data_IF_746294933834
#
_entry.id   IF_746294933834
#
_cell.length_a   1.000
_cell.length_b   1.000
_cell.length_c   1.000
_cell.angle_alpha   90.00
_cell.angle_beta   90.00
_cell.angle_gamma   90.00
#
_symmetry.space_group_name_H-M   'P 1'
#
loop_
_entity.id
_entity.type
_entity.pdbx_description
1 polymer ?
#
# COMPACT_ATOMS: atom_id res chain seq x y z
N UNK A 1 41.39 4.47 33.32
CA UNK A 1 40.32 5.54 33.06
C UNK A 1 40.09 5.41 31.67
N UNK A 2 39.05 4.50 31.58
CA UNK A 2 38.56 3.90 30.31
C UNK A 2 37.33 4.78 29.90
N UNK A 3 37.44 5.64 28.47
CA UNK A 3 36.58 6.72 28.16
C UNK A 3 35.90 5.62 27.48
N UNK A 4 34.31 5.36 27.92
CA UNK A 4 33.53 5.21 27.39
C UNK A 4 33.12 5.67 25.93
N UNK A 5 33.10 5.09 24.76
CA UNK A 5 32.92 6.21 23.65
C UNK A 5 31.25 6.33 23.78
N UNK A 6 31.00 7.54 23.22
CA UNK A 6 29.71 8.04 23.18
C UNK A 6 28.66 6.98 22.21
N UNK A 7 27.48 7.08 22.73
CA UNK A 7 26.94 6.18 22.11
C UNK A 7 26.40 6.90 20.71
N UNK A 8 27.05 5.81 19.46
CA UNK A 8 26.50 6.07 18.47
C UNK A 8 25.31 6.28 18.26
N UNK A 9 24.91 6.96 18.17
CA UNK A 9 22.98 7.21 17.45
C UNK A 9 22.65 6.42 16.08
N UNK A 10 22.33 5.13 16.48
CA UNK A 10 22.08 4.15 15.83
C UNK A 10 21.01 4.15 15.01
N UNK A 11 20.96 5.04 13.72
CA UNK A 11 19.50 5.20 13.53
C UNK A 11 19.20 4.02 12.77
N UNK A 12 18.78 2.88 12.08
CA UNK A 12 18.30 1.92 11.51
C UNK A 12 16.94 2.61 11.11
N UNK A 13 16.96 1.90 9.78
CA UNK A 13 15.60 2.32 8.52
C UNK A 13 15.58 1.44 7.55
N UNK A 14 13.96 1.30 7.51
CA UNK A 14 13.29 0.17 6.97
C UNK A 14 12.50 0.90 6.22
N UNK A 15 12.50 0.54 4.34
CA UNK A 15 11.97 1.08 3.83
C UNK A 15 10.57 -0.17 3.58
N UNK A 16 9.07 0.29 3.50
CA UNK A 16 8.41 -0.87 3.54
C UNK A 16 7.18 -0.34 2.75
N UNK A 17 7.83 -1.15 1.07
CA UNK A 17 6.88 -0.70 0.55
C UNK A 17 4.95 -1.33 0.32
N UNK A 18 3.92 -0.33 0.70
CA UNK A 18 2.56 -0.76 1.06
C UNK A 18 2.54 -1.37 -0.65
N UNK A 19 2.77 -2.04 -1.35
CA UNK A 19 1.95 -1.82 -2.35
C UNK A 19 0.29 -2.20 -2.25
N UNK A 20 -0.32 -1.60 -3.15
CA UNK A 20 -1.67 -1.72 -2.89
C UNK A 20 -1.80 -2.08 -4.86
N UNK A 21 -1.48 -3.10 -5.18
CA UNK A 21 -2.02 -3.97 -6.51
C UNK A 21 -3.34 -4.34 -6.55
N UNK A 22 -4.69 -3.98 -5.91
CA UNK A 22 -5.80 -3.99 -6.10
C UNK A 22 -6.37 -2.89 -6.58
N UNK A 23 -6.27 -2.01 -5.18
CA UNK A 23 -7.08 -0.14 -5.35
C UNK A 23 -6.54 0.44 -6.69
N UNK A 24 -5.24 0.67 -6.82
CA UNK A 24 -4.61 1.40 -8.11
C UNK A 24 -4.95 0.50 -9.44
N UNK A 25 -5.07 -0.78 -9.47
CA UNK A 25 -5.48 -1.28 -11.05
C UNK A 25 -6.79 -1.02 -11.06
N UNK A 26 -8.07 -0.82 -9.92
CA UNK A 26 -9.32 -0.35 -10.28
C UNK A 26 -9.74 0.69 -11.08
N UNK A 27 -9.21 1.72 -10.10
CA UNK A 27 -8.82 2.87 -9.94
C UNK A 27 -8.51 3.64 -11.48
N UNK A 28 -7.56 3.31 -11.59
CA UNK A 28 -6.52 2.89 -13.05
C UNK A 28 -7.30 2.41 -14.17
N UNK A 29 -7.94 1.50 -13.90
CA UNK A 29 -9.13 0.93 -14.85
C UNK A 29 -10.31 1.89 -15.79
N UNK A 30 -10.99 2.69 -14.44
CA UNK A 30 -12.18 3.35 -14.69
C UNK A 30 -11.92 4.69 -15.24
N UNK A 31 -10.37 5.25 -14.64
CA UNK A 31 -9.26 6.37 -15.51
C UNK A 31 -9.33 6.26 -16.95
N UNK A 32 -8.84 5.19 -16.91
CA UNK A 32 -8.10 4.25 -18.44
C UNK A 32 -9.13 4.45 -19.25
N UNK A 33 -10.28 3.70 -18.74
CA UNK A 33 -11.63 3.49 -19.74
C UNK A 33 -12.28 4.82 -20.68
N UNK A 34 -12.78 6.17 -19.27
CA UNK A 34 -12.88 7.20 -19.65
C UNK A 34 -11.49 7.85 -20.63
N UNK A 35 -10.32 7.86 -20.48
CA UNK A 35 -8.95 8.48 -21.26
C UNK A 35 -8.56 7.89 -22.45
N UNK A 36 -8.61 6.65 -22.33
CA UNK A 36 -8.06 5.60 -23.30
C UNK A 36 -9.11 5.40 -24.82
N UNK A 37 -10.24 5.19 -24.35
CA UNK A 37 -11.21 4.61 -25.20
C UNK A 37 -11.48 6.15 -26.42
N UNK A 38 -11.18 7.55 -26.16
CA UNK A 38 -11.73 8.51 -27.11
C UNK A 38 -10.53 8.27 -28.20
N UNK A 39 -9.31 8.27 -27.75
CA UNK A 39 -8.27 8.51 -28.56
C UNK A 39 -7.68 6.79 -29.45
N UNK A 40 -8.22 5.41 -28.59
CA UNK A 40 -8.31 4.22 -29.77
C UNK A 40 -9.56 4.23 -30.47
N UNK A 41 -10.73 4.75 -30.06
CA UNK A 41 -11.93 4.93 -31.24
C UNK A 41 -11.20 5.57 -32.39
N UNK A 42 -10.80 7.00 -31.92
CA UNK A 42 -10.18 8.18 -33.10
C UNK A 42 -9.17 7.45 -33.91
N UNK A 43 -8.15 6.52 -33.32
CA UNK A 43 -6.93 5.56 -34.10
C UNK A 43 -7.66 4.63 -35.13
N UNK A 44 -8.66 4.21 -34.66
CA UNK A 44 -9.52 3.07 -35.58
C UNK A 44 -9.86 3.75 -36.46
N UNK A 45 -10.50 5.10 -36.20
CA UNK A 45 -11.65 5.65 -37.49
C UNK A 45 -10.26 5.99 -38.37
N UNK A 46 -9.01 6.84 -37.59
CA UNK A 46 -8.34 6.98 -38.87
C UNK A 46 -7.80 5.91 -39.98
N UNK A 47 -7.73 4.93 -38.94
CA UNK A 47 -7.53 3.44 -39.96
C UNK A 47 -7.96 3.18 -41.62
N UNK A 48 -9.10 4.03 -41.43
CA UNK A 48 -10.18 3.19 -42.59
C UNK A 48 -9.79 4.45 -43.54
N UNK A 49 -8.97 5.89 -43.25
CA UNK A 49 -8.59 6.57 -44.17
C UNK A 49 -6.91 6.52 -44.37
N UNK A 50 -6.09 5.99 -43.44
CA UNK A 50 -4.80 5.43 -44.06
C UNK A 50 -4.69 4.36 -42.59
N UNK A 51 -4.28 3.11 -43.02
CA UNK A 51 -3.82 2.33 -42.10
C UNK A 51 -2.66 2.54 -41.25
N UNK A 52 -1.50 3.16 -41.87
CA UNK A 52 -0.63 3.60 -41.40
C UNK A 52 -0.23 4.32 -40.36
N UNK A 53 -1.90 5.64 -40.53
CA UNK A 53 -2.07 6.49 -39.21
C UNK A 53 -2.70 5.93 -38.53
N UNK A 54 -3.17 4.63 -38.58
CA UNK A 54 -4.07 4.17 -37.60
C UNK A 54 -3.69 3.06 -36.92
N UNK A 55 -2.41 2.57 -36.89
CA UNK A 55 -1.84 1.70 -36.42
C UNK A 55 -0.40 2.75 -35.96
N UNK A 56 -0.13 3.67 -36.19
CA UNK A 56 0.92 5.14 -35.18
C UNK A 56 0.13 5.40 -33.82
N UNK A 57 -1.52 6.00 -34.43
CA UNK A 57 -2.35 6.28 -33.58
C UNK A 57 -2.88 4.90 -32.31
N UNK A 58 -3.01 3.66 -31.93
CA UNK A 58 -3.26 2.68 -31.71
C UNK A 58 -1.45 2.03 -30.55
N UNK A 59 -0.43 2.63 -31.17
CA UNK A 59 1.07 2.47 -30.92
C UNK A 59 0.84 3.56 -29.60
N UNK A 60 0.85 4.82 -30.25
CA UNK A 60 0.63 5.85 -29.22
C UNK A 60 -0.30 5.65 -28.22
N UNK A 61 -1.36 5.62 -28.38
CA UNK A 61 -2.38 5.17 -26.94
C UNK A 61 -2.02 4.43 -26.44
N UNK A 62 -1.39 2.97 -26.62
CA UNK A 62 -1.12 2.07 -25.63
C UNK A 62 -0.06 3.16 -24.86
N UNK A 63 1.09 2.65 -25.85
CA UNK A 63 2.14 3.88 -24.92
C UNK A 63 1.67 4.63 -23.41
N UNK A 64 0.49 5.95 -23.97
CA UNK A 64 0.09 6.94 -23.23
C UNK A 64 -0.23 6.36 -21.80
N UNK A 65 -1.47 5.09 -22.12
CA UNK A 65 -2.65 4.39 -21.24
C UNK A 65 -1.52 3.87 -20.56
N UNK A 66 -0.28 3.44 -20.53
CA UNK A 66 1.10 2.50 -20.00
C UNK A 66 1.42 3.67 -19.19
N UNK A 67 1.84 4.43 -19.45
CA UNK A 67 2.79 5.66 -18.86
C UNK A 67 2.14 6.45 -17.69
N UNK A 68 0.28 6.42 -18.30
CA UNK A 68 -0.33 7.12 -17.06
C UNK A 68 -0.67 6.06 -15.95
N UNK A 69 -1.14 4.93 -16.53
CA UNK A 69 -1.24 3.61 -15.56
C UNK A 69 0.04 3.40 -14.37
N UNK A 70 1.84 3.81 -15.10
CA UNK A 70 2.49 3.70 -14.07
C UNK A 70 2.70 4.84 -13.22
N UNK A 71 2.11 6.32 -13.67
CA UNK A 71 2.42 7.10 -13.21
C UNK A 71 1.18 7.04 -11.76
N UNK A 72 0.26 6.68 -12.42
CA UNK A 72 -0.73 6.59 -11.26
C UNK A 72 -0.90 5.54 -9.80
N UNK A 73 -0.18 4.33 -10.39
CA UNK A 73 0.15 3.30 -9.18
C UNK A 73 1.15 3.80 -8.90
N UNK A 74 0.16 4.73 -7.13
CA UNK A 74 1.47 4.93 -6.03
C UNK A 74 1.54 3.74 -5.11
N UNK A 75 2.37 3.29 -4.90
CA UNK A 75 3.02 2.48 -4.09
C UNK A 75 3.00 3.30 -2.96
N UNK A 76 2.42 2.90 -1.62
CA UNK A 76 2.25 3.78 -0.55
C UNK A 76 3.18 2.79 -0.07
N UNK A 77 4.40 3.96 -0.38
CA UNK A 77 6.04 3.84 0.57
C UNK A 77 5.77 4.39 1.80
N UNK A 78 6.24 3.83 3.24
CA UNK A 78 6.45 4.07 5.06
C UNK A 78 7.78 3.69 4.83
N UNK A 79 8.05 4.69 5.49
CA UNK A 79 9.87 4.34 6.37
C UNK A 79 9.31 3.98 7.60
N UNK A 80 10.17 3.07 8.70
CA UNK A 80 10.30 2.62 10.15
C UNK A 80 11.60 3.06 9.84
N UNK A 81 11.51 4.15 11.57
CA UNK A 81 12.67 4.40 12.10
C UNK A 81 13.09 3.51 12.78
N UNK A 82 14.06 3.67 14.04
CA UNK A 82 14.43 3.28 15.13
C UNK A 82 15.84 4.32 15.11
N UNK A 83 15.05 5.39 16.56
CA UNK A 83 16.24 6.29 17.24
C UNK A 83 16.18 5.82 18.57
N UNK A 84 17.19 6.28 19.07
CA UNK A 84 17.46 6.24 20.30
C UNK A 84 16.73 5.44 21.50
N UNK A 85 16.11 4.15 20.29
CA UNK A 85 15.17 3.34 21.64
C UNK A 85 13.49 3.41 20.88
N UNK A 86 13.12 4.49 20.45
CA UNK A 86 12.01 4.57 19.33
C UNK A 86 11.42 4.42 18.28
N UNK A 87 10.56 4.07 18.22
CA UNK A 87 9.91 3.66 16.96
C UNK A 87 9.13 4.46 16.28
N UNK A 88 9.88 5.32 15.22
CA UNK A 88 9.19 6.17 14.21
C UNK A 88 8.73 5.82 13.10
N UNK A 89 7.23 6.55 12.08
CA UNK A 89 7.36 6.03 11.03
C UNK A 89 6.99 7.73 10.28
N UNK A 90 8.00 7.51 8.73
CA UNK A 90 7.77 8.26 8.02
C UNK A 90 6.78 8.32 6.82
N UNK A 91 6.38 9.48 6.55
CA UNK A 91 5.67 9.28 5.05
C UNK A 91 6.44 10.16 4.00
N UNK A 92 5.55 9.58 2.63
CA UNK A 92 6.81 10.50 1.68
C UNK A 92 6.84 11.94 1.77
N UNK A 93 6.21 12.05 2.24
CA UNK A 93 6.77 13.99 2.17
C UNK A 93 7.57 14.01 3.71
N UNK A 94 8.32 13.08 3.97
CA UNK A 94 9.65 13.36 5.13
C UNK A 94 8.57 13.50 6.44
N UNK A 95 7.46 13.48 6.41
CA UNK A 95 7.21 13.53 8.06
C UNK A 95 7.43 12.09 8.93
N UNK A 96 7.67 12.22 10.07
CA UNK A 96 8.36 11.17 10.88
C UNK A 96 7.04 11.77 12.37
N UNK A 97 5.98 10.37 12.41
CA UNK A 97 5.65 9.96 13.31
C UNK A 97 5.98 9.50 14.64
N UNK A 98 5.78 9.60 15.90
CA UNK A 98 6.60 8.94 16.40
C UNK A 98 4.92 8.15 17.07
N UNK A 99 5.25 6.25 16.98
CA UNK A 99 4.35 5.48 17.57
C UNK A 99 4.73 5.46 18.63
N UNK A 100 6.00 5.06 19.33
CA UNK A 100 5.99 4.58 20.85
C UNK A 100 7.83 4.14 20.80
N UNK A 101 8.08 3.83 22.27
CA UNK A 101 8.77 3.13 22.46
C UNK A 101 9.03 2.08 22.25
N UNK A 102 10.74 0.99 22.05
CA UNK A 102 10.46 -0.25 21.96
C UNK A 102 10.31 -0.79 23.01
N UNK A 103 10.55 -0.49 24.31
CA UNK A 103 10.14 -1.22 25.57
C UNK A 103 8.77 -1.40 25.54
N UNK A 104 7.55 -0.46 24.88
CA UNK A 104 6.48 -0.24 25.30
C UNK A 104 5.70 -0.99 24.43
N UNK A 105 6.09 -1.41 22.90
CA UNK A 105 5.95 -2.22 22.07
C UNK A 105 5.47 -3.81 22.07
N UNK A 106 4.50 -3.75 22.47
CA UNK A 106 3.98 -5.53 22.74
C UNK A 106 4.05 -6.09 21.73
N UNK A 107 3.41 -6.13 20.80
CA UNK A 107 3.67 -6.50 19.13
C UNK A 107 3.51 -5.36 17.97
N UNK A 108 3.87 -6.32 16.64
CA UNK A 108 3.06 -6.11 15.36
C UNK A 108 1.95 -7.53 15.09
N UNK A 109 0.67 -6.39 14.81
CA UNK A 109 -0.18 -7.00 14.27
C UNK A 109 -0.83 -6.91 12.89
N UNK A 110 -1.47 -7.72 12.71
CA UNK A 110 -2.71 -7.29 11.51
C UNK A 110 -3.85 -6.89 11.54
N UNK A 111 -4.20 -5.76 11.40
CA UNK A 111 -5.61 -5.52 11.69
C UNK A 111 -6.12 -5.56 10.54
N UNK A 112 -6.97 -7.16 10.81
CA UNK A 112 -8.04 -7.40 9.14
C UNK A 112 -9.15 -6.23 9.41
N UNK A 113 -9.56 -6.66 8.15
CA UNK A 113 -11.51 -6.62 7.88
C UNK A 113 -11.37 -6.98 6.63
N UNK A 114 -12.75 -7.47 6.40
CA UNK A 114 -13.16 -8.43 4.90
C UNK A 114 -14.24 -7.19 4.31
N UNK A 115 -13.75 -6.98 3.50
CA UNK A 115 -14.34 -5.62 2.13
C UNK A 115 -15.15 -6.23 1.34
N UNK A 116 -16.40 -6.46 0.95
CA UNK A 116 -17.59 -6.76 0.06
C UNK A 116 -17.14 -5.52 -0.87
N UNK A 117 -16.86 -5.91 -2.13
CA UNK A 117 -16.62 -5.28 -3.47
C UNK A 117 -18.21 -4.94 -3.88
N UNK A 118 -19.02 -4.08 -3.84
CA UNK A 118 -20.17 -3.68 -4.78
C UNK A 118 -19.48 -4.23 -6.52
N UNK A 119 -20.16 -4.96 -7.25
CA UNK A 119 -19.57 -5.36 -8.82
C UNK A 119 -21.10 -4.72 -9.44
N UNK A 120 -20.98 -3.42 -10.28
CA UNK A 120 -21.58 -2.62 -11.00
C UNK A 120 -22.54 -3.49 -12.10
N UNK A 121 -24.05 -3.34 -12.03
CA UNK A 121 -24.45 -4.02 -13.45
C UNK A 121 -23.93 -3.42 -15.04
N UNK A 122 -24.31 -4.24 -16.07
CA UNK A 122 -23.21 -4.39 -17.17
C UNK A 122 -24.24 -3.22 -17.93
N UNK A 123 -25.15 -2.46 -17.39
CA UNK A 123 -25.67 -1.63 -18.27
C UNK A 123 -25.24 -0.49 -18.80
N UNK A 124 -25.53 0.07 -19.70
CA UNK A 124 -24.20 1.22 -20.50
C UNK A 124 -25.08 2.29 -19.46
N UNK A 125 -26.37 2.38 -19.20
CA UNK A 125 -27.38 3.38 -18.33
C UNK A 125 -26.86 3.45 -16.43
N UNK A 126 -26.10 4.94 -16.43
CA UNK A 126 -25.64 4.73 -14.88
C UNK A 126 -26.18 4.31 -14.14
N UNK A 127 -27.36 4.88 -13.95
CA UNK A 127 -29.04 4.65 -12.92
C UNK A 127 -29.59 3.51 -12.55
N UNK A 128 -29.24 2.61 -14.08
CA UNK A 128 -29.47 0.90 -13.49
C UNK A 128 -28.30 0.22 -13.62
N UNK A 129 -27.01 0.98 -13.43
CA UNK A 129 -25.88 0.32 -12.58
C UNK A 129 -26.30 0.15 -11.52
N UNK A 130 -26.74 0.78 -10.90
CA UNK A 130 -26.79 1.06 -9.19
C UNK A 130 -27.87 -0.05 -9.17
N UNK A 131 -28.90 -0.07 -9.58
CA UNK A 131 -30.28 -0.88 -9.08
C UNK A 131 -29.78 -2.68 -9.45
N UNK A 132 -28.67 -2.46 -10.64
CA UNK A 132 -28.40 -4.41 -11.10
C UNK A 132 -27.01 -4.40 -10.16
N UNK A 133 -26.88 -3.37 -9.20
CA UNK A 133 -25.56 -4.19 -8.55
C UNK A 133 -25.36 -5.07 -7.55
N UNK A 134 -24.50 -6.24 -7.55
CA UNK A 134 -24.56 -7.36 -6.71
C UNK A 134 -23.32 -7.61 -5.80
N UNK A 135 -23.17 -7.96 -4.92
CA UNK A 135 -22.11 -8.48 -3.92
C UNK A 135 -21.32 -8.82 -4.69
N UNK A 136 -19.92 -8.66 -4.75
CA UNK A 136 -19.01 -9.32 -5.24
C UNK A 136 -18.23 -10.19 -4.11
N UNK A 137 -17.34 -10.88 -4.19
CA UNK A 137 -16.23 -11.66 -4.17
C UNK A 137 -15.88 -10.90 -2.47
N UNK A 138 -15.79 -11.48 -1.11
CA UNK A 138 -15.78 -11.17 -0.32
C UNK A 138 -13.98 -11.19 -0.32
N UNK A 139 -12.88 -9.73 -0.22
CA UNK A 139 -11.53 -9.50 0.06
C UNK A 139 -11.47 -9.43 1.23
N UNK A 140 -10.42 -10.73 1.77
CA UNK A 140 -9.80 -10.20 3.33
C UNK A 140 -8.55 -9.37 2.91
N UNK A 141 -9.07 -7.75 3.44
CA UNK A 141 -7.70 -6.54 3.35
C UNK A 141 -7.22 -6.80 4.63
N UNK A 142 -5.95 -5.90 5.09
CA UNK A 142 -5.30 -6.15 6.26
C UNK A 142 -4.23 -4.98 6.38
N UNK A 143 -4.19 -4.16 7.41
CA UNK A 143 -2.94 -2.91 7.62
C UNK A 143 -2.14 -3.34 8.76
N UNK A 144 -1.21 -3.12 8.61
CA UNK A 144 -0.16 -3.00 10.05
C UNK A 144 -0.22 -2.20 10.77
N UNK A 145 -0.54 -2.66 12.14
CA UNK A 145 -0.73 -1.82 13.41
C UNK A 145 0.28 -2.34 14.34
N UNK A 146 1.14 -1.29 15.10
CA UNK A 146 1.89 -1.32 16.04
C UNK A 146 0.98 -1.68 17.49
N UNK A 147 0.74 -2.52 18.25
CA UNK A 147 0.28 -3.06 19.75
C UNK A 147 0.96 -2.25 20.87
N UNK A 148 0.67 -1.40 21.88
CA UNK A 148 1.46 -1.16 23.02
C UNK A 148 1.00 -1.43 24.04
N UNK A 149 1.49 -1.31 25.22
CA UNK A 149 1.52 -1.69 26.34
C UNK A 149 -0.46 -0.61 26.75
N UNK A 150 -0.68 0.45 26.44
CA UNK A 150 -2.05 0.94 26.40
C UNK A 150 -2.83 0.61 25.74
N UNK A 151 -2.88 -0.73 25.06
CA UNK A 151 -3.56 -1.23 24.39
C UNK A 151 -4.14 -0.54 22.79
N UNK A 152 -3.61 0.70 22.89
CA UNK A 152 -3.36 1.71 21.52
C UNK A 152 -2.82 0.88 20.09
N UNK A 153 -2.93 0.77 18.96
CA UNK A 153 -3.14 0.25 18.12
C UNK A 153 -2.83 1.52 16.93
N UNK A 154 -1.30 1.87 16.99
CA UNK A 154 -1.07 2.59 15.85
C UNK A 154 -0.50 2.21 14.50
N UNK A 155 -1.38 2.54 13.68
CA UNK A 155 -1.13 1.83 11.92
C UNK A 155 0.05 2.09 11.37
N UNK A 156 0.68 1.62 10.50
CA UNK A 156 1.94 1.74 9.78
C UNK A 156 1.60 2.43 8.83
N UNK A 157 0.42 2.94 8.45
CA UNK A 157 -0.11 3.22 7.01
C UNK A 157 -1.83 2.81 7.64
N UNK A 158 -2.29 4.22 7.02
CA UNK A 158 -4.00 4.25 6.59
C UNK A 158 -4.46 3.02 6.07
N UNK A 159 -3.51 2.60 4.78
CA UNK A 159 -4.04 2.24 3.71
C UNK A 159 -4.19 0.80 4.07
N UNK A 160 -5.57 -0.02 4.08
CA UNK A 160 -5.77 -1.77 3.93
C UNK A 160 -5.21 -2.08 2.72
N UNK A 161 -4.25 -3.43 2.65
CA UNK A 161 -3.79 -3.58 1.60
C UNK A 161 -4.37 -5.35 1.67
N UNK A 162 -3.96 -6.22 0.46
CA UNK A 162 -4.18 -7.52 0.48
C UNK A 162 -3.52 -8.42 1.74
N UNK A 163 -4.52 -9.64 2.39
CA UNK A 163 -4.03 -9.82 3.51
C UNK A 163 -2.39 -10.53 3.36
N UNK A 164 -2.29 -10.93 2.03
CA UNK A 164 -0.94 -11.50 2.14
C UNK A 164 0.50 -11.13 1.96
N UNK A 165 0.05 -9.37 1.40
CA UNK A 165 1.28 -8.45 0.99
C UNK A 165 1.05 -7.87 2.77
N UNK A 166 0.26 -7.66 3.46
CA UNK A 166 0.10 -6.97 5.24
C UNK A 166 1.31 -8.28 5.75
N UNK A 167 0.67 -9.60 5.43
CA UNK A 167 1.93 -10.46 6.36
C UNK A 167 3.11 -10.87 6.08
N UNK A 168 3.38 -10.65 4.40
CA UNK A 168 4.46 -10.30 4.12
C UNK A 168 5.61 -8.82 4.83
N UNK A 169 4.61 -7.80 4.53
CA UNK A 169 5.37 -6.77 5.26
C UNK A 169 5.78 -6.87 6.95
N UNK A 170 4.39 -7.79 7.70
CA UNK A 170 4.56 -7.43 8.87
C UNK A 170 5.75 -8.60 9.31
N UNK A 171 6.44 -9.49 8.86
CA UNK A 171 7.44 -10.45 9.10
C UNK A 171 8.48 -9.76 8.91
N UNK A 172 8.69 -8.68 7.59
CA UNK A 172 10.06 -7.75 7.22
C UNK A 172 9.72 -6.65 8.78
N UNK A 173 8.80 -6.32 9.10
CA UNK A 173 8.73 -5.44 10.58
C UNK A 173 9.19 -6.25 11.43
N UNK A 174 8.95 -7.02 11.67
CA UNK A 174 9.21 -8.02 12.98
C UNK A 174 10.72 -8.27 12.99
N UNK A 175 11.41 -8.62 12.14
CA UNK A 175 12.60 -9.22 11.76
C UNK A 175 13.44 -7.89 12.13
N UNK A 176 13.08 -6.58 11.25
CA UNK A 176 13.98 -5.41 11.74
C UNK A 176 13.72 -5.15 12.83
N UNK A 177 12.37 -4.92 13.18
CA UNK A 177 12.59 -4.59 14.90
C UNK A 177 13.62 -5.26 16.09
N UNK A 178 13.11 -6.49 15.69
CA UNK A 178 14.00 -7.76 16.67
C UNK A 178 15.36 -7.48 16.53
N UNK A 179 16.05 -7.08 15.26
CA UNK A 179 17.59 -6.55 15.19
C UNK A 179 17.84 -5.38 15.39
N UNK A 180 17.47 -4.28 15.96
CA UNK A 180 17.04 -3.42 16.54
C UNK A 180 16.78 -3.30 18.10
N UNK A 181 16.71 -5.06 18.47
CA UNK A 181 16.74 -5.00 20.03
C UNK A 181 15.05 -5.06 20.64
N UNK A 182 14.17 -4.74 19.94
CA UNK A 182 12.67 -5.42 20.21
C UNK A 182 12.31 -7.14 20.33
N UNK A 183 11.93 -7.53 21.50
CA UNK A 183 11.24 -8.65 21.67
C UNK A 183 9.60 -8.31 22.19
N UNK A 184 8.90 -9.22 21.55
CA UNK A 184 7.45 -9.53 22.07
C UNK A 184 7.59 -9.79 22.60
N UNK A 185 5.99 -9.46 23.63
CA UNK A 185 5.57 -9.93 24.78
C UNK A 185 5.34 -11.06 25.44
N UNK A 186 5.12 -11.65 24.34
CA UNK A 186 4.61 -13.62 24.17
C UNK A 186 6.25 -14.31 24.73
N UNK A 187 7.40 -13.66 24.52
CA UNK A 187 8.59 -14.40 24.39
C UNK A 187 9.36 -13.74 25.45
N UNK A 188 9.00 -12.27 26.42
CA UNK A 188 9.44 -11.44 27.23
C UNK A 188 8.76 -12.75 28.16
N UNK A 189 7.71 -13.09 28.84
CA UNK A 189 7.07 -13.24 29.12
C UNK A 189 7.05 -14.82 29.91
N UNK A 190 7.72 -15.57 28.80
CA UNK A 190 7.87 -17.03 28.50
C UNK A 190 9.51 -17.40 29.12
N UNK A 191 9.96 -15.94 29.47
CA UNK A 191 11.79 -16.22 29.96
C UNK A 191 11.49 -15.75 31.77
N UNK A 192 10.20 -15.31 31.72
CA UNK A 192 9.95 -15.25 33.20
C UNK A 192 9.46 -16.43 34.47
#
# INVERSE_FOLDING_TARGET
MYRVPAKRDTEAVLEVRLADGARSRRASMIGMQLFAVPPVVAAVLAGAASPTAGLVGLVASGLGCYALGRHLARDDVRWLHVRGGDVLVGDREGSLRHVAALTELLDVALETKTVTHMLEGASAIPAVRFEEAREGPEIDTARLGFVTEHGTSHPLGETYISHLYAAEALSRVRVFLRKNGWVPADERDAGR
#
